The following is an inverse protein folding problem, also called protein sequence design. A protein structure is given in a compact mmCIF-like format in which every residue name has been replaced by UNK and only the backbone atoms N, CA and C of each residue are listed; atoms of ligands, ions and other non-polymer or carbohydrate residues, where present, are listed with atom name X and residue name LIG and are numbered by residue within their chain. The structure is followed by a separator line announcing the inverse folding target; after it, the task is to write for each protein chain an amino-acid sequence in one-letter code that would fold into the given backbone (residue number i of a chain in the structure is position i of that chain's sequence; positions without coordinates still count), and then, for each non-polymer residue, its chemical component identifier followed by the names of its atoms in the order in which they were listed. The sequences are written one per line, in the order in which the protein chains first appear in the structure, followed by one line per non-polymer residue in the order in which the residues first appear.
data_IF_606394472903
#
_entry.id   IF_606394472903
#
_cell.length_a   1.000
_cell.length_b   1.000
_cell.length_c   1.000
_cell.angle_alpha   90.00
_cell.angle_beta   90.00
_cell.angle_gamma   90.00
#
_symmetry.space_group_name_H-M   'P 1'
#
loop_
_entity.id
_entity.type
_entity.pdbx_description
1 polymer ?
#
# COMPACT_ATOMS: atom_id res chain seq x y z
N UNK A 1 -0.26 8.03 23.06
CA UNK A 1 -1.19 6.96 21.66
C UNK A 1 -2.48 6.47 22.29
N UNK A 2 -3.33 6.42 22.38
CA UNK A 2 -4.22 6.04 23.02
C UNK A 2 -4.79 4.48 22.46
N UNK A 3 -4.50 3.37 23.35
CA UNK A 3 -4.94 1.79 22.65
C UNK A 3 -6.29 1.76 22.69
N UNK A 4 -6.99 2.31 21.89
CA UNK A 4 -7.69 2.04 20.97
C UNK A 4 -8.32 1.12 20.11
N UNK A 5 -9.01 -0.51 21.11
CA UNK A 5 -9.49 -1.82 20.83
C UNK A 5 -10.48 -1.33 19.85
N UNK A 6 -10.45 -2.33 18.83
CA UNK A 6 -11.71 -2.75 17.78
C UNK A 6 -12.55 -3.65 19.34
N UNK A 7 -14.39 -2.92 18.17
CA UNK A 7 -15.05 -4.29 19.24
C UNK A 7 -15.58 -5.11 18.27
N UNK A 8 -16.07 -6.13 19.36
CA UNK A 8 -16.84 -7.11 18.41
C UNK A 8 -17.87 -6.51 17.16
N UNK A 9 -18.60 -5.91 17.16
CA UNK A 9 -19.40 -5.38 16.74
C UNK A 9 -19.06 -4.91 15.18
N UNK A 10 -17.57 -4.20 15.37
CA UNK A 10 -16.90 -3.59 13.90
C UNK A 10 -16.26 -5.00 13.21
N UNK A 11 -16.11 -6.24 13.76
CA UNK A 11 -15.65 -7.31 13.03
C UNK A 11 -16.22 -7.28 11.56
N UNK A 12 -17.24 -7.60 11.17
CA UNK A 12 -17.85 -7.58 9.88
C UNK A 12 -17.31 -6.58 8.64
N UNK A 13 -17.59 -5.07 9.47
CA UNK A 13 -16.79 -3.87 8.83
C UNK A 13 -15.69 -3.97 8.61
N UNK A 14 -14.59 -4.19 9.07
CA UNK A 14 -13.33 -4.72 9.14
C UNK A 14 -12.74 -5.77 8.17
N UNK A 15 -13.68 -6.96 7.66
CA UNK A 15 -13.71 -8.02 6.99
C UNK A 15 -14.01 -7.76 5.86
N UNK A 16 -14.66 -6.71 5.53
CA UNK A 16 -15.20 -6.14 3.91
C UNK A 16 -14.16 -4.78 3.98
N UNK A 17 -13.98 -3.77 4.88
CA UNK A 17 -12.46 -3.47 4.63
C UNK A 17 -11.26 -3.71 3.69
N UNK A 18 -11.01 -5.06 4.81
CA UNK A 18 -9.95 -5.91 4.53
C UNK A 18 -10.38 -6.80 2.98
N UNK A 19 -10.92 -7.00 2.64
CA UNK A 19 -11.34 -7.74 1.95
C UNK A 19 -11.33 -6.38 0.33
N UNK A 20 -11.96 -4.92 0.50
CA UNK A 20 -12.01 -3.85 -0.42
C UNK A 20 -10.05 -3.63 -0.82
N UNK A 21 -9.56 -3.37 0.76
CA UNK A 21 -8.10 -2.97 0.83
C UNK A 21 -7.34 -4.40 -0.12
N UNK A 22 -7.54 -5.26 0.15
CA UNK A 22 -7.06 -6.75 -0.49
C UNK A 22 -7.36 -6.75 -2.48
N UNK A 23 -8.27 -6.16 -2.69
CA UNK A 23 -8.91 -6.14 -4.19
C UNK A 23 -8.39 -4.72 -4.63
N UNK A 24 -7.67 -3.79 -4.41
CA UNK A 24 -7.19 -2.73 -4.90
C UNK A 24 -5.46 -2.65 -4.79
N UNK A 25 -5.63 -3.61 -3.48
CA UNK A 25 -3.73 -3.90 -3.99
C UNK A 25 -3.82 -5.36 -4.92
N UNK A 26 -4.41 -5.71 -5.50
CA UNK A 26 -4.46 -6.64 -6.38
C UNK A 26 -4.26 -5.52 -7.53
N UNK A 27 -5.40 -5.08 -8.00
CA UNK A 27 -5.35 -4.02 -8.89
C UNK A 27 -4.26 -3.14 -9.05
N UNK A 28 -3.99 -2.32 -8.17
CA UNK A 28 -2.11 -1.74 -8.21
C UNK A 28 -0.88 -2.68 -8.37
N UNK A 29 -0.66 -4.14 -7.84
CA UNK A 29 0.20 -5.03 -8.23
C UNK A 29 0.16 -5.18 -9.87
N UNK A 30 -1.10 -5.65 -10.36
CA UNK A 30 -1.31 -6.09 -11.81
C UNK A 30 -0.76 -4.75 -12.59
N UNK A 31 -1.27 -3.52 -11.92
CA UNK A 31 -0.84 -2.25 -12.95
C UNK A 31 1.02 -1.95 -13.27
N UNK A 32 1.37 -2.06 -11.73
CA UNK A 32 2.99 -2.24 -12.06
C UNK A 32 3.48 -3.24 -13.03
N UNK A 33 2.79 -4.65 -13.01
CA UNK A 33 3.33 -5.86 -13.53
C UNK A 33 3.29 -5.50 -15.10
N UNK A 34 2.01 -4.48 -15.74
CA UNK A 34 2.05 -4.63 -17.06
C UNK A 34 3.04 -3.46 -17.42
N UNK A 35 3.01 -1.83 -15.94
CA UNK A 35 4.20 -1.14 -16.42
C UNK A 35 5.78 -1.57 -16.31
N UNK A 36 5.71 -2.46 -15.76
CA UNK A 36 7.24 -3.05 -16.24
C UNK A 36 6.95 -4.01 -17.11
N UNK A 37 6.15 -4.84 -17.50
CA UNK A 37 6.37 -5.37 -19.05
C UNK A 37 6.36 -4.43 -20.16
N UNK A 38 5.19 -3.21 -20.03
CA UNK A 38 5.44 -2.39 -21.23
C UNK A 38 6.72 -1.51 -21.30
N UNK A 39 7.29 -1.34 -20.18
CA UNK A 39 8.76 -0.61 -20.39
C UNK A 39 10.05 -1.18 -20.64
N UNK A 40 9.69 -2.62 -20.51
CA UNK A 40 10.78 -3.67 -20.85
C UNK A 40 10.22 -3.97 -21.94
N UNK A 41 9.12 -4.04 -22.75
CA UNK A 41 8.40 -4.30 -24.44
C UNK A 41 9.33 -3.00 -24.99
N UNK A 42 9.35 -1.72 -24.42
CA UNK A 42 9.47 -0.48 -25.05
C UNK A 42 11.38 -0.31 -25.29
N UNK A 43 12.34 -1.44 -24.61
CA UNK A 43 13.84 -1.44 -23.99
C UNK A 43 13.82 -0.10 -23.40
N UNK A 44 13.33 0.60 -22.75
CA UNK A 44 13.30 1.37 -21.50
C UNK A 44 14.13 1.18 -20.15
N UNK A 45 13.88 -0.77 -19.68
CA UNK A 45 13.87 -1.10 -18.71
C UNK A 45 14.31 -2.31 -18.85
N UNK A 46 15.41 -3.13 -17.64
CA UNK A 46 15.85 -4.22 -17.84
C UNK A 46 14.97 -5.41 -16.86
N UNK A 47 14.56 -6.22 -17.70
CA UNK A 47 13.56 -7.22 -16.50
C UNK A 47 14.48 -7.66 -15.35
N UNK A 48 13.43 -7.35 -14.26
CA UNK A 48 13.32 -7.58 -12.79
C UNK A 48 14.02 -6.42 -12.15
N UNK A 49 14.51 -5.21 -12.63
CA UNK A 49 14.93 -3.83 -12.41
C UNK A 49 14.43 -3.33 -11.42
N UNK A 50 13.25 -3.25 -11.45
CA UNK A 50 12.65 -2.87 -10.13
C UNK A 50 12.80 -3.52 -8.51
N UNK A 51 12.86 -4.89 -8.70
CA UNK A 51 13.10 -4.91 -7.68
C UNK A 51 14.65 -5.58 -7.02
N UNK A 52 15.42 -5.28 -7.88
CA UNK A 52 17.07 -5.04 -7.76
C UNK A 52 17.43 -3.47 -7.72
N UNK A 53 16.36 -2.72 -7.87
CA UNK A 53 16.69 -1.60 -7.47
C UNK A 53 16.48 -0.98 -5.78
N UNK A 54 18.01 -0.66 -5.29
CA UNK A 54 18.09 -0.20 -3.81
C UNK A 54 17.72 1.29 -4.14
N UNK A 55 16.73 2.15 -2.96
CA UNK A 55 16.36 3.49 -3.19
C UNK A 55 17.94 4.00 -2.62
N UNK A 56 17.88 5.33 -3.10
CA UNK A 56 19.04 5.79 -2.08
C UNK A 56 18.54 6.34 -0.80
N UNK A 57 19.06 7.46 -0.07
CA UNK A 57 18.57 8.05 0.95
C UNK A 57 17.71 9.10 1.16
N UNK A 58 17.53 9.76 -0.25
CA UNK A 58 16.09 10.43 0.09
C UNK A 58 14.94 10.19 -0.60
N UNK A 59 14.98 8.72 -1.23
CA UNK A 59 13.89 8.20 -1.96
C UNK A 59 13.27 7.41 -0.88
N UNK A 60 14.49 6.74 -0.24
CA UNK A 60 13.91 5.86 0.93
C UNK A 60 13.15 6.48 2.08
N UNK A 61 13.41 7.66 2.77
CA UNK A 61 13.22 8.44 3.68
C UNK A 61 11.94 9.01 2.98
N UNK A 62 11.31 8.95 1.80
CA UNK A 62 9.97 9.55 1.14
C UNK A 62 9.12 8.55 1.22
N UNK A 63 9.65 7.43 0.66
CA UNK A 63 8.90 5.98 0.84
C UNK A 63 8.33 5.65 2.15
N UNK A 64 9.27 5.89 3.15
CA UNK A 64 9.13 5.69 4.54
C UNK A 64 7.66 6.83 5.07
N UNK A 65 8.22 7.93 4.87
CA UNK A 65 6.95 9.13 4.94
C UNK A 65 5.59 8.71 4.91
N UNK A 66 5.48 8.13 3.74
CA UNK A 66 4.45 7.79 3.10
C UNK A 66 3.38 6.96 3.38
N UNK A 67 4.44 5.71 3.82
CA UNK A 67 3.90 3.90 4.33
C UNK A 67 3.28 4.87 5.40
N UNK A 68 4.57 5.95 6.33
CA UNK A 68 3.77 6.06 7.79
C UNK A 68 2.42 6.61 7.84
N UNK A 69 2.36 7.39 6.71
CA UNK A 69 0.82 8.62 6.52
C UNK A 69 -0.39 7.42 6.25
N UNK A 70 0.07 6.81 5.57
CA UNK A 70 -0.90 5.21 5.01
C UNK A 70 -1.27 4.92 6.22
N UNK A 71 -0.23 4.31 6.84
CA UNK A 71 -0.67 3.42 8.14
C UNK A 71 -1.91 4.66 9.44
N UNK A 72 -1.66 5.74 9.33
CA UNK A 72 -1.89 6.52 10.13
C UNK A 72 -3.15 6.74 9.75
N UNK A 73 -3.56 7.43 8.27
CA UNK A 73 -4.59 7.40 7.92
C UNK A 73 -5.77 6.13 7.79
N UNK A 74 -5.02 5.01 7.35
CA UNK A 74 -5.79 3.90 8.00
C UNK A 74 -6.58 3.33 9.30
N UNK A 75 -5.28 3.30 10.41
CA UNK A 75 -5.82 3.94 11.33
C UNK A 75 -6.65 4.49 11.72
N UNK A 76 -6.85 6.01 11.50
CA UNK A 76 -7.71 7.32 11.61
C UNK A 76 -9.27 6.75 11.39
N UNK A 77 -9.01 5.90 10.03
CA UNK A 77 -10.07 5.51 9.08
C UNK A 77 -11.35 4.58 10.17
N UNK A 78 -10.46 3.70 10.75
CA UNK A 78 -11.12 2.57 11.46
C UNK A 78 -11.44 3.11 12.77
N UNK A 79 -10.79 3.99 13.76
CA UNK A 79 -11.28 4.77 14.67
C UNK A 79 -13.20 5.16 14.52
N UNK A 80 -13.74 5.31 15.74
CA UNK A 80 -15.39 6.00 15.71
C UNK A 80 -15.13 7.26 15.89
N UNK A 81 -16.18 8.00 14.49
CA UNK A 81 -16.69 9.18 14.94
C UNK A 81 -16.87 9.84 16.70
N UNK A 82 -16.78 9.65 16.98
CA UNK A 82 -16.69 10.95 18.74
C UNK A 82 -18.33 12.15 18.41
#
# INVERSE_FOLDING_TARGET
MSEQNLRTEDLDRLGQALITLTKELWVVKDRVRVLEATLTDAGVMVPGAVDQFQPDTELGAALSADRAQLIEQVLGALAPDN
#
